data_IF_976420600640
#
_entry.id   IF_976420600640
#
_cell.length_a   1.000
_cell.length_b   1.000
_cell.length_c   1.000
_cell.angle_alpha   90.00
_cell.angle_beta   90.00
_cell.angle_gamma   90.00
#
_symmetry.space_group_name_H-M   'P 1'
#
loop_
_entity.id
_entity.type
_entity.pdbx_description
1 polymer ?
#
# COMPACT_ATOMS: atom_id res chain seq x y z
N UNK A 1 5.77 9.82 -5.93
CA UNK A 1 5.58 9.04 -6.80
C UNK A 1 6.50 8.10 -6.77
N UNK A 2 8.34 8.26 -6.23
CA UNK A 2 8.84 7.41 -6.80
C UNK A 2 9.29 6.63 -5.43
N UNK A 3 8.33 6.68 -3.82
CA UNK A 3 8.22 5.23 -3.53
C UNK A 3 6.94 4.69 -3.33
N UNK A 4 6.42 5.35 -4.27
CA UNK A 4 4.75 4.13 -4.99
C UNK A 4 5.29 3.27 -6.07
N UNK A 5 5.95 3.87 -7.01
CA UNK A 5 6.54 3.44 -8.18
C UNK A 5 7.72 4.15 -8.92
N UNK A 6 8.66 2.94 -8.29
CA UNK A 6 10.01 3.67 -9.41
C UNK A 6 10.50 1.72 -9.24
N UNK A 7 11.70 1.85 -10.69
CA UNK A 7 11.87 0.66 -10.84
C UNK A 7 13.76 0.94 -10.60
N UNK A 8 14.36 0.58 -9.94
CA UNK A 8 16.18 0.96 -10.08
C UNK A 8 16.63 -0.08 -11.11
N UNK A 9 16.64 -0.03 -12.70
CA UNK A 9 17.07 -0.49 -13.85
C UNK A 9 18.93 -0.94 -13.65
N UNK A 10 19.20 0.48 -13.00
CA UNK A 10 21.00 0.28 -13.11
C UNK A 10 21.58 -0.30 -12.38
N UNK A 11 20.66 -0.56 -11.33
CA UNK A 11 21.33 -1.53 -9.87
C UNK A 11 20.54 -3.47 -10.49
N UNK A 12 19.18 -3.16 -11.10
CA UNK A 12 18.97 -4.65 -11.59
C UNK A 12 19.98 -4.82 -12.62
N UNK A 13 20.37 -4.04 -13.47
CA UNK A 13 21.45 -4.81 -14.90
C UNK A 13 22.96 -4.91 -13.99
N UNK A 14 23.15 -3.76 -13.19
CA UNK A 14 24.83 -4.09 -12.44
C UNK A 14 24.87 -5.50 -11.92
N UNK A 15 23.85 -6.39 -11.54
CA UNK A 15 23.49 -7.58 -10.48
C UNK A 15 23.39 -8.92 -12.04
N UNK A 16 22.34 -8.53 -12.98
CA UNK A 16 21.96 -9.47 -14.05
C UNK A 16 23.59 -10.34 -14.24
N UNK A 17 24.80 -9.64 -14.85
CA UNK A 17 25.62 -10.66 -15.23
C UNK A 17 25.21 -11.76 -16.26
N UNK A 18 24.60 -11.35 -17.37
CA UNK A 18 24.28 -12.32 -17.81
C UNK A 18 23.20 -13.38 -17.37
N UNK A 19 22.73 -13.13 -16.23
CA UNK A 19 21.87 -13.97 -15.36
C UNK A 19 20.45 -13.62 -15.05
N UNK A 20 19.55 -14.18 -15.72
CA UNK A 20 18.24 -13.07 -15.17
C UNK A 20 17.77 -13.51 -14.25
N UNK A 21 17.83 -14.61 -13.59
CA UNK A 21 17.51 -15.40 -12.36
C UNK A 21 17.67 -14.98 -11.44
N UNK A 22 19.32 -14.58 -10.99
CA UNK A 22 19.87 -13.71 -10.30
C UNK A 22 20.28 -12.45 -9.92
N UNK A 23 19.33 -11.64 -11.01
CA UNK A 23 19.61 -10.28 -11.01
C UNK A 23 18.24 -9.95 -9.89
N UNK A 24 19.00 -9.00 -9.28
CA UNK A 24 18.26 -8.62 -7.90
C UNK A 24 17.53 -6.92 -8.19
N UNK A 25 16.79 -6.48 -7.80
CA UNK A 25 16.29 -5.31 -7.94
C UNK A 25 17.03 -4.72 -7.03
N UNK A 26 17.39 -3.06 -7.33
CA UNK A 26 17.85 -2.09 -6.91
C UNK A 26 16.96 -1.72 -5.54
N UNK A 27 18.00 -1.00 -4.39
CA UNK A 27 17.23 -0.46 -3.63
C UNK A 27 16.38 0.44 -3.53
N UNK A 28 16.31 1.59 -4.43
CA UNK A 28 14.93 1.89 -4.84
C UNK A 28 13.87 1.86 -5.61
N UNK A 29 14.15 0.44 -5.72
CA UNK A 29 12.63 -0.23 -6.67
C UNK A 29 11.76 -0.19 -5.28
N UNK A 30 10.51 0.46 -5.90
CA UNK A 30 9.16 0.61 -5.10
C UNK A 30 8.23 -1.00 -5.47
N UNK A 31 7.87 -1.13 -4.40
CA UNK A 31 6.59 -2.40 -4.41
C UNK A 31 5.93 -2.66 -5.61
N UNK A 32 5.15 -1.52 -5.86
CA UNK A 32 4.48 -1.17 -7.17
C UNK A 32 4.95 -0.64 -8.39
N UNK A 33 6.36 -1.34 -8.34
CA UNK A 33 7.67 -0.53 -9.67
C UNK A 33 6.80 -0.37 -11.35
N UNK A 34 6.04 -1.46 -11.49
CA UNK A 34 4.81 -1.52 -12.78
C UNK A 34 4.12 -0.57 -12.80
N UNK A 35 3.34 -0.17 -11.49
CA UNK A 35 2.11 0.87 -11.70
C UNK A 35 2.05 2.01 -12.38
N UNK A 36 1.38 2.38 -13.02
CA UNK A 36 0.74 3.57 -14.61
C UNK A 36 0.41 4.49 -12.76
N UNK A 37 1.11 5.60 -12.98
CA UNK A 37 1.02 6.75 -11.64
C UNK A 37 -0.15 7.87 -12.91
N UNK A 38 -0.44 8.96 -11.83
CA UNK A 38 -1.59 9.55 -12.48
C UNK A 38 -0.91 10.60 -11.27
N UNK A 39 -0.10 11.79 -11.36
CA UNK A 39 0.75 13.07 -10.70
C UNK A 39 0.02 13.96 -10.93
N UNK A 40 -0.34 14.83 -9.93
CA UNK A 40 -0.98 16.04 -9.50
C UNK A 40 -0.01 17.34 -8.82
N UNK A 41 0.52 18.20 -9.31
CA UNK A 41 1.44 18.98 -9.00
C UNK A 41 -0.09 20.23 -8.24
N UNK A 42 -0.10 20.39 -6.92
CA UNK A 42 -0.35 20.73 -6.11
C UNK A 42 0.82 22.24 -6.10
N UNK A 43 2.03 22.86 -6.16
CA UNK A 43 2.54 23.96 -6.18
C UNK A 43 2.76 24.39 -7.28
N UNK A 44 1.83 25.37 -7.92
CA UNK A 44 1.71 26.58 -8.74
C UNK A 44 3.01 27.55 -8.75
N UNK A 45 3.01 28.81 -9.25
CA UNK A 45 3.80 30.08 -9.54
C UNK A 45 3.45 30.66 -8.25
N UNK A 46 2.55 30.94 -7.77
CA UNK A 46 2.13 31.63 -6.25
C UNK A 46 2.42 30.75 -5.15
N UNK A 47 3.10 29.48 -5.08
CA UNK A 47 2.98 28.55 -3.38
C UNK A 47 2.18 27.23 -3.66
N UNK A 48 1.95 26.92 -2.76
CA UNK A 48 0.97 26.08 -2.21
C UNK A 48 -0.54 26.14 -2.75
N UNK A 49 -1.22 25.49 -3.47
CA UNK A 49 -2.94 25.57 -4.62
C UNK A 49 -3.26 24.51 -4.50
N UNK A 50 -3.89 24.13 -3.13
CA UNK A 50 -5.01 22.77 -3.15
C UNK A 50 -6.35 23.11 -4.28
N UNK A 51 -6.43 22.34 -5.13
CA UNK A 51 -7.96 22.21 -5.49
C UNK A 51 -9.10 21.87 -4.38
N UNK A 52 -10.57 22.33 -5.08
CA UNK A 52 -11.52 21.18 -3.93
C UNK A 52 -11.12 19.52 -4.41
N UNK A 53 -11.46 19.04 -2.85
CA UNK A 53 -11.24 17.80 -2.45
C UNK A 53 -11.86 16.64 -3.53
N UNK A 54 -12.89 17.37 -3.75
CA UNK A 54 -13.56 16.63 -5.11
C UNK A 54 -12.97 16.61 -6.55
N UNK A 55 -12.72 17.68 -6.57
CA UNK A 55 -12.00 17.91 -7.80
C UNK A 55 -10.66 17.49 -8.03
N UNK A 56 -10.09 17.08 -7.08
CA UNK A 56 -8.91 16.51 -7.32
C UNK A 56 -8.73 15.00 -7.40
N UNK A 57 -9.54 14.36 -6.27
CA UNK A 57 -9.88 12.79 -6.75
C UNK A 57 -10.70 12.69 -8.17
N UNK A 58 -11.77 13.62 -8.49
CA UNK A 58 -12.30 13.68 -9.75
C UNK A 58 -11.23 12.89 -10.89
N UNK A 59 -10.51 14.82 -11.33
CA UNK A 59 -9.41 14.38 -12.13
C UNK A 59 -8.36 13.10 -12.08
N UNK A 60 -8.01 12.59 -11.04
CA UNK A 60 -7.03 11.53 -10.30
C UNK A 60 -7.65 10.13 -11.65
N UNK A 61 -9.31 9.99 -10.89
CA UNK A 61 -10.03 8.72 -10.99
C UNK A 61 -10.01 9.08 -12.12
N UNK A 62 -10.63 10.08 -13.15
CA UNK A 62 -11.01 10.21 -15.11
C UNK A 62 -9.34 9.64 -15.54
N UNK A 63 -8.39 9.68 -15.10
CA UNK A 63 -7.19 9.11 -15.71
C UNK A 63 -6.57 7.83 -15.65
N UNK A 64 -8.01 6.90 -14.99
CA UNK A 64 -7.62 5.70 -13.76
C UNK A 64 -7.06 5.25 -12.73
N UNK A 65 -6.89 6.55 -11.90
CA UNK A 65 -6.37 6.70 -10.39
C UNK A 65 -7.24 6.17 -9.91
N UNK A 66 -7.37 4.92 -8.63
CA UNK A 66 -7.95 4.41 -7.90
C UNK A 66 -7.05 4.34 -6.50
N UNK A 67 -6.04 4.05 -5.96
CA UNK A 67 -5.42 4.05 -5.24
C UNK A 67 -4.79 5.90 -5.35
N UNK A 68 -5.21 6.79 -4.40
CA UNK A 68 -5.26 8.28 -4.29
C UNK A 68 -4.21 8.00 -2.93
N UNK A 69 -2.79 8.52 -3.09
CA UNK A 69 -1.60 8.58 -1.88
C UNK A 69 -1.36 9.88 -1.63
N UNK A 70 -1.69 10.38 -0.64
CA UNK A 70 -1.87 12.17 -0.42
C UNK A 70 -0.57 12.19 1.38
N UNK A 71 0.05 12.96 0.80
CA UNK A 71 1.44 13.36 1.67
C UNK A 71 1.08 14.39 2.45
N UNK A 72 0.38 14.89 2.44
CA UNK A 72 0.10 16.92 2.79
C UNK A 72 -1.36 16.97 3.69
N UNK A 73 -1.08 18.28 4.36
CA UNK A 73 -2.19 18.37 4.99
C UNK A 73 -1.70 19.21 5.97
N UNK A 74 -3.12 20.06 6.92
CA UNK A 74 -2.77 20.71 7.74
C UNK A 74 -2.55 20.98 9.34
N UNK A 75 -1.98 21.44 10.31
CA UNK A 75 -2.02 21.92 11.61
C UNK A 75 -3.16 21.36 12.30
N UNK A 76 -4.35 20.89 11.73
CA UNK A 76 -5.18 20.93 12.92
C UNK A 76 -5.49 19.36 12.81
N UNK A 77 -6.37 19.39 14.00
CA UNK A 77 -6.50 17.98 14.82
C UNK A 77 -8.33 17.90 14.05
N UNK A 78 -9.17 19.09 14.03
CA UNK A 78 -10.60 19.51 13.87
C UNK A 78 -10.95 18.64 12.90
N UNK A 79 -12.09 17.73 12.54
CA UNK A 79 -12.69 17.49 11.24
C UNK A 79 -13.38 18.10 10.56
N UNK A 80 -12.55 18.73 9.75
CA UNK A 80 -12.88 19.93 8.62
C UNK A 80 -13.91 19.41 7.48
N UNK A 81 -14.58 20.46 6.65
CA UNK A 81 -14.72 20.41 5.03
C UNK A 81 -14.39 19.40 4.72
N UNK A 82 -12.78 19.43 4.96
CA UNK A 82 -12.19 18.61 3.61
C UNK A 82 -11.78 17.09 3.90
N UNK A 83 -11.94 16.75 5.55
CA UNK A 83 -12.31 15.64 5.80
C UNK A 83 -13.33 14.77 5.51
N UNK A 84 -14.53 15.67 5.58
CA UNK A 84 -16.17 15.44 5.67
C UNK A 84 -16.02 15.05 3.69
N UNK A 85 -14.84 15.60 2.81
CA UNK A 85 -15.16 15.63 1.69
C UNK A 85 -14.70 14.28 1.08
N UNK A 86 -13.78 14.12 1.29
CA UNK A 86 -13.09 12.67 1.37
C UNK A 86 -14.00 11.34 1.65
N UNK A 87 -14.63 10.96 3.18
CA UNK A 87 -15.91 10.64 3.03
C UNK A 87 -16.86 10.41 2.50
N UNK A 88 -17.22 11.19 2.07
CA UNK A 88 -18.04 12.06 1.23
C UNK A 88 -18.05 11.09 -0.17
N UNK A 89 -16.56 11.31 -1.02
CA UNK A 89 -16.46 11.00 -1.57
C UNK A 89 -15.99 9.32 -1.88
N UNK A 90 -15.61 9.02 -1.04
CA UNK A 90 -15.30 7.29 -1.03
C UNK A 90 -16.61 6.37 -0.78
N UNK A 91 -17.58 7.18 -0.30
CA UNK A 91 -18.67 6.48 0.36
C UNK A 91 -19.40 6.61 -1.39
N UNK A 92 -19.43 7.49 -2.33
CA UNK A 92 -20.05 7.67 -3.48
C UNK A 92 -19.11 6.97 -4.70
N UNK A 93 -17.99 6.81 -4.17
CA UNK A 93 -16.85 5.99 -5.67
C UNK A 93 -16.26 4.85 -4.65
N UNK A 94 -17.27 3.74 -4.68
CA UNK A 94 -16.58 2.49 -3.54
C UNK A 94 -15.57 2.08 -4.13
N UNK A 95 -15.02 2.29 -5.74
CA UNK A 95 -13.73 1.68 -6.00
C UNK A 95 -12.52 2.67 -5.66
N UNK A 96 -12.60 3.82 -5.04
CA UNK A 96 -11.77 4.72 -4.91
C UNK A 96 -11.01 4.27 -3.52
N UNK A 97 -9.99 4.26 -3.34
CA UNK A 97 -8.93 4.31 -2.07
C UNK A 97 -8.15 5.52 -1.87
N UNK A 98 -8.42 6.38 -0.53
CA UNK A 98 -7.64 7.15 -0.17
C UNK A 98 -6.43 7.01 0.76
N UNK A 99 -5.17 7.15 0.96
CA UNK A 99 -4.30 7.41 1.82
C UNK A 99 -4.00 8.35 2.35
N UNK A 100 -4.03 8.84 3.30
CA UNK A 100 -3.44 9.59 3.72
C UNK A 100 -2.43 9.76 4.96
N UNK A 101 -0.97 10.54 5.04
CA UNK A 101 0.10 10.70 6.03
C UNK A 101 -0.74 11.41 7.02
N UNK A 102 -0.61 11.38 8.29
CA UNK A 102 -1.38 11.60 9.47
C UNK A 102 -0.18 12.77 10.60
N UNK A 103 0.80 13.22 9.50
CA UNK A 103 1.41 13.84 10.35
C UNK A 103 3.03 14.08 10.75
N UNK A 104 3.85 14.82 11.19
CA UNK A 104 5.33 14.20 11.74
C UNK A 104 5.44 15.00 13.11
N UNK A 105 4.86 15.53 13.69
CA UNK A 105 5.17 16.21 14.69
C UNK A 105 4.72 15.22 16.05
N UNK A 106 4.96 13.89 16.09
CA UNK A 106 4.82 13.02 17.02
C UNK A 106 3.79 13.45 18.02
N UNK A 107 2.43 14.06 17.75
CA UNK A 107 1.28 14.18 18.46
C UNK A 107 -0.15 13.77 17.61
N UNK A 108 -0.96 14.29 18.21
CA UNK A 108 -2.18 13.70 17.14
C UNK A 108 -2.41 13.89 15.79
N UNK A 109 -3.10 12.81 15.41
CA UNK A 109 -3.60 12.43 14.12
C UNK A 109 -3.46 13.83 13.33
N UNK A 110 -3.63 14.26 12.26
CA UNK A 110 -3.70 16.01 11.65
C UNK A 110 -4.78 15.65 10.40
N UNK A 111 -5.55 16.79 10.32
CA UNK A 111 -6.53 16.45 8.65
C UNK A 111 -5.87 16.83 8.07
N UNK A 112 -6.19 15.67 6.31
CA UNK A 112 -7.29 15.07 6.33
C UNK A 112 -6.83 13.80 7.11
N UNK A 113 -5.88 13.24 7.67
CA UNK A 113 -6.30 11.67 7.89
C UNK A 113 -7.06 11.12 8.95
N UNK A 114 -7.56 12.36 9.56
CA UNK A 114 -8.91 12.35 10.67
C UNK A 114 -10.08 12.17 10.26
N UNK A 115 -9.95 11.86 8.90
CA UNK A 115 -11.61 11.19 8.31
C UNK A 115 -11.32 9.93 8.42
N UNK A 116 -12.86 9.63 8.12
CA UNK A 116 -13.64 8.54 8.61
C UNK A 116 -12.90 6.74 7.90
N UNK A 117 -13.13 7.27 6.50
CA UNK A 117 -12.95 6.37 5.25
C UNK A 117 -11.20 5.86 4.86
N UNK A 118 -10.80 6.84 5.43
CA UNK A 118 -9.77 6.97 4.98
C UNK A 118 -8.15 5.92 5.24
N UNK A 119 -7.22 5.66 4.30
CA UNK A 119 -6.25 5.07 5.10
C UNK A 119 -5.31 5.90 5.74
N UNK A 120 -5.47 6.07 7.06
CA UNK A 120 -4.26 6.99 7.70
C UNK A 120 -2.75 6.03 8.16
N UNK A 121 -2.22 6.67 8.01
CA UNK A 121 -0.65 5.56 7.45
C UNK A 121 0.25 6.12 8.44
N UNK A 122 0.90 5.48 9.22
CA UNK A 122 1.90 5.65 10.82
C UNK A 122 3.07 5.64 10.03
N UNK A 123 4.02 6.06 10.00
CA UNK A 123 5.87 5.55 10.01
C UNK A 123 6.02 4.49 11.06
N UNK A 124 6.99 3.33 10.19
CA UNK A 124 7.86 2.39 10.97
C UNK A 124 9.09 2.51 10.70
N UNK A 125 10.23 1.87 11.64
CA UNK A 125 11.17 1.81 10.95
C UNK A 125 11.23 0.59 9.84
N UNK A 126 11.94 0.40 8.70
CA UNK A 126 11.60 -0.24 7.57
C UNK A 126 12.53 -1.85 7.68
N UNK A 127 13.12 -1.89 8.62
CA UNK A 127 13.50 -3.59 9.15
C UNK A 127 13.13 -4.43 9.60
N UNK A 128 13.18 -5.19 10.64
CA UNK A 128 12.22 -5.89 11.11
C UNK A 128 12.31 -5.52 12.92
N UNK A 129 12.64 -4.41 13.10
CA UNK A 129 12.23 -3.71 14.44
C UNK A 129 11.08 -3.18 14.50
N UNK A 130 10.77 -3.29 15.82
CA UNK A 130 9.22 -2.93 15.90
C UNK A 130 8.82 -1.45 16.59
N UNK A 131 10.14 -0.45 15.91
CA UNK A 131 9.92 0.50 16.21
C UNK A 131 8.70 1.59 15.57
N UNK A 132 8.16 2.40 16.24
CA UNK A 132 7.31 3.44 15.42
C UNK A 132 8.22 4.58 15.25
N UNK A 133 8.34 5.55 14.75
CA UNK A 133 8.86 6.59 14.07
C UNK A 133 8.36 7.51 15.12
N UNK A 134 9.41 7.93 16.09
CA UNK A 134 9.23 9.08 17.25
C UNK A 134 8.15 10.47 16.70
N UNK A 135 8.13 10.87 15.36
CA UNK A 135 7.67 12.11 14.65
C UNK A 135 5.84 11.82 14.12
N UNK A 136 5.59 10.18 13.90
CA UNK A 136 4.70 9.95 13.41
C UNK A 136 3.86 10.29 14.45
N UNK A 137 2.56 10.87 13.79
CA UNK A 137 1.13 11.43 14.44
C UNK A 137 0.49 9.83 15.26
N UNK A 138 -0.35 9.69 15.95
CA UNK A 138 -0.67 8.90 15.83
C UNK A 138 -2.88 9.07 17.02
N UNK A 139 -2.82 8.68 17.63
CA UNK A 139 -4.38 8.93 17.76
C UNK A 139 -4.44 8.79 19.50
N UNK A 140 -5.57 8.85 20.24
CA UNK A 140 -6.86 9.14 19.63
C UNK A 140 -7.69 10.58 18.84
N UNK A 141 -8.67 10.30 18.03
CA UNK A 141 -8.84 11.57 17.34
C UNK A 141 -9.93 12.06 18.47
N UNK A 142 -9.84 13.56 18.14
CA UNK A 142 -10.87 13.99 19.16
C UNK A 142 -12.40 13.68 19.53
N UNK A 143 -12.74 12.70 18.35
CA UNK A 143 -14.30 12.01 18.86
C UNK A 143 -13.81 10.70 19.57
N UNK A 144 -12.41 10.48 19.80
CA UNK A 144 -12.43 8.70 20.59
C UNK A 144 -11.82 8.07 19.63
N UNK A 145 -12.04 8.09 18.32
CA UNK A 145 -11.23 7.30 16.87
C UNK A 145 -9.90 6.71 17.52
N UNK A 146 -9.55 5.65 17.05
CA UNK A 146 -7.87 5.20 17.58
C UNK A 146 -6.95 6.14 16.49
N UNK A 147 -7.15 6.46 14.93
CA UNK A 147 -6.59 7.91 14.14
C UNK A 147 -6.02 6.80 12.92
N UNK A 148 -4.77 6.32 13.47
CA UNK A 148 -4.28 4.90 12.63
C UNK A 148 -5.02 3.95 12.18
N UNK A 149 -5.02 3.72 11.23
CA UNK A 149 -5.27 2.22 10.47
C UNK A 149 -4.18 1.19 10.27
N UNK A 150 -3.09 1.96 9.60
CA UNK A 150 -2.10 0.71 9.98
C UNK A 150 -0.61 2.05 10.04
N UNK A 151 0.58 0.82 10.03
CA UNK A 151 2.19 1.10 10.13
C UNK A 151 2.19 0.96 8.49
N UNK A 152 3.17 1.74 8.12
CA UNK A 152 4.29 0.86 6.93
C UNK A 152 5.76 1.69 7.32
N UNK A 153 7.03 1.02 6.71
CA UNK A 153 7.96 1.33 6.43
C UNK A 153 8.36 3.16 6.01
N UNK A 154 8.37 4.46 7.04
CA UNK A 154 9.05 5.52 6.65
C UNK A 154 9.97 5.80 7.56
N UNK A 155 11.39 5.11 7.89
CA UNK A 155 12.19 5.15 8.43
C UNK A 155 12.80 5.40 6.93
N UNK A 156 14.32 6.32 6.87
CA UNK A 156 14.94 6.24 5.99
C UNK A 156 15.04 5.45 4.75
N UNK A 157 14.17 5.85 4.20
CA UNK A 157 13.58 5.21 2.59
C UNK A 157 14.13 6.04 1.63
N UNK A 158 14.71 5.05 0.56
CA UNK A 158 15.54 5.86 -0.06
C UNK A 158 14.40 5.98 -1.80
N UNK A 159 14.54 7.09 -2.37
CA UNK A 159 13.41 7.55 -3.02
C UNK A 159 13.85 8.32 -4.56
N UNK A 160 13.15 8.65 -5.17
CA UNK A 160 13.68 9.70 -6.33
C UNK A 160 13.87 11.58 -5.54
N UNK A 161 14.85 11.75 -6.09
CA UNK A 161 15.16 12.92 -5.68
C UNK A 161 14.45 14.33 -6.93
N UNK A 162 13.79 15.09 -6.42
CA UNK A 162 13.86 16.32 -6.76
C UNK A 162 14.99 17.26 -6.61
N UNK A 163 15.04 17.64 -8.02
CA UNK A 163 16.44 18.74 -7.93
C UNK A 163 16.22 20.46 -8.11
N UNK A 164 14.69 20.24 -7.95
CA UNK A 164 13.87 21.65 -8.08
C UNK A 164 14.01 22.03 -9.74
N UNK A 165 14.40 21.55 -10.71
CA UNK A 165 14.07 22.24 -11.59
C UNK A 165 13.02 21.05 -12.39
N UNK A 166 12.18 21.91 -13.12
CA UNK A 166 10.82 21.63 -13.60
C UNK A 166 11.09 20.25 -14.83
N UNK A 167 11.65 20.64 -15.93
CA UNK A 167 12.17 20.00 -16.97
C UNK A 167 13.50 19.32 -17.04
N UNK A 168 14.31 18.98 -15.69
CA UNK A 168 15.38 18.20 -15.76
C UNK A 168 15.23 16.77 -15.86
N UNK A 169 16.19 15.70 -16.47
CA UNK A 169 15.80 14.59 -16.67
C UNK A 169 16.82 14.49 -15.44
N UNK A 170 16.66 14.20 -14.34
CA UNK A 170 17.80 13.53 -12.51
C UNK A 170 17.07 12.22 -12.57
N UNK A 171 18.31 11.74 -12.63
CA UNK A 171 17.92 9.87 -11.99
C UNK A 171 18.64 10.15 -10.38
N UNK A 172 18.86 11.14 -9.65
CA UNK A 172 19.75 11.29 -7.77
C UNK A 172 18.77 10.54 -7.64
N UNK A 173 19.16 9.88 -6.24
CA UNK A 173 18.46 9.37 -4.94
C UNK A 173 18.25 10.45 -3.92
N UNK A 174 17.24 10.38 -3.12
CA UNK A 174 17.72 10.86 -1.82
C UNK A 174 16.33 9.60 -0.94
N UNK A 175 17.40 9.91 0.73
CA UNK A 175 16.77 9.36 1.73
C UNK A 175 15.58 10.06 3.10
N UNK A 176 14.79 9.96 2.94
CA UNK A 176 13.69 10.66 3.88
C UNK A 176 13.04 9.60 4.47
N UNK A 177 12.89 10.57 6.04
CA UNK A 177 11.98 9.50 6.89
C UNK A 177 10.57 10.71 7.26
N UNK A 178 9.39 9.82 7.34
CA UNK A 178 8.36 10.49 7.65
C UNK A 178 7.20 9.63 7.23
N UNK A 179 5.97 10.09 7.71
CA UNK A 179 4.41 9.27 7.07
C UNK A 179 3.93 9.64 5.82
N UNK A 180 4.97 10.94 5.06
CA UNK A 180 4.82 11.09 3.36
C UNK A 180 5.34 10.12 3.11
N UNK A 181 6.38 8.96 3.65
CA UNK A 181 7.41 8.19 3.14
C UNK A 181 6.24 6.71 3.43
N UNK A 182 5.64 6.55 4.52
CA UNK A 182 4.88 5.33 4.89
C UNK A 182 3.93 5.25 4.18
N UNK A 183 2.73 6.59 4.00
CA UNK A 183 1.80 6.50 3.13
C UNK A 183 2.18 5.75 1.41
N UNK A 184 2.59 6.02 0.93
CA UNK A 184 2.71 5.43 -0.44
C UNK A 184 3.22 3.72 -0.49
N UNK A 185 3.93 3.64 0.57
CA UNK A 185 4.54 2.32 0.93
C UNK A 185 3.12 1.48 0.92
N UNK A 186 2.22 2.25 1.97
CA UNK A 186 1.09 1.27 1.95
C UNK A 186 -0.23 1.52 0.59
N UNK A 187 0.30 2.41 0.10
CA UNK A 187 -0.63 2.53 -1.16
C UNK A 187 0.29 1.47 -2.57
N UNK A 188 1.40 1.32 -2.50
CA UNK A 188 1.81 -0.09 -3.06
C UNK A 188 1.31 -1.18 -2.75
N UNK A 189 1.54 -1.45 -1.57
CA UNK A 189 1.35 -2.78 -0.86
C UNK A 189 -0.21 -3.03 -1.28
N UNK A 190 -1.38 -2.06 -1.54
CA UNK A 190 -2.87 -1.82 -2.15
C UNK A 190 -2.70 -2.44 -3.17
N UNK A 191 -2.09 -1.64 -4.20
CA UNK A 191 -2.00 -1.90 -5.34
C UNK A 191 -2.01 -3.43 -5.45
N UNK A 192 -0.90 -3.92 -4.64
CA UNK A 192 -0.61 -5.36 -5.26
C UNK A 192 -1.90 -6.08 -4.57
N UNK A 193 -2.37 -5.77 -3.71
CA UNK A 193 -3.68 -6.36 -3.10
C UNK A 193 -5.15 -6.75 -4.19
N UNK A 194 -5.02 -5.17 -4.86
CA UNK A 194 -5.82 -5.34 -5.97
C UNK A 194 -5.40 -6.12 -7.10
N UNK A 195 -4.07 -6.08 -7.45
CA UNK A 195 -3.85 -6.83 -9.00
C UNK A 195 -4.04 -8.48 -8.33
N UNK A 196 -3.83 -9.01 -7.33
CA UNK A 196 -4.37 -10.24 -7.05
C UNK A 196 -5.47 -10.40 -6.93
N UNK A 197 -6.56 -9.93 -6.46
CA UNK A 197 -7.73 -9.99 -6.88
C UNK A 197 -8.10 -9.92 -8.14
N UNK A 198 -7.77 -8.90 -9.33
CA UNK A 198 -8.12 -8.99 -10.97
C UNK A 198 -7.56 -9.30 -11.53
N UNK A 199 -6.20 -10.32 -10.95
CA UNK A 199 -5.74 -11.39 -11.25
C UNK A 199 -6.20 -12.67 -11.00
N UNK A 200 -7.59 -12.70 -9.90
CA UNK A 200 -8.19 -14.44 -10.03
C UNK A 200 -7.19 -14.92 -8.97
N UNK A 201 -6.26 -14.42 -8.07
CA UNK A 201 -5.39 -14.82 -6.73
C UNK A 201 -6.50 -15.16 -5.72
N UNK A 202 -6.97 -14.09 -5.42
CA UNK A 202 -8.17 -13.64 -4.30
C UNK A 202 -9.15 -13.51 -5.14
N UNK A 203 -10.40 -14.54 -5.14
CA UNK A 203 -11.05 -14.82 -6.01
C UNK A 203 -12.62 -14.99 -4.41
N UNK A 204 -13.60 -14.50 -5.68
CA UNK A 204 -15.22 -14.72 -4.82
C UNK A 204 -15.49 -16.44 -4.56
N UNK A 205 -15.81 -16.85 -3.56
CA UNK A 205 -16.13 -18.36 -3.41
C UNK A 205 -17.20 -18.58 -4.40
N UNK A 206 -17.08 -19.78 -4.65
CA UNK A 206 -17.74 -20.47 -5.93
C UNK A 206 -17.71 -19.72 -7.30
N UNK A 207 -16.45 -18.99 -7.68
CA UNK A 207 -15.97 -18.57 -8.79
C UNK A 207 -15.59 -19.98 -10.09
N UNK A 208 -15.84 -20.05 -10.66
CA UNK A 208 -14.97 -21.21 -12.13
C UNK A 208 -13.16 -20.45 -11.43
N UNK A 209 -12.76 -21.72 -11.26
CA UNK A 209 -11.32 -21.66 -11.00
C UNK A 209 -10.97 -22.40 -12.43
N UNK A 210 -10.30 -21.15 -13.28
CA UNK A 210 -9.36 -21.70 -14.39
C UNK A 210 -8.45 -22.43 -14.30
N UNK A 211 -7.54 -23.56 -14.73
CA UNK A 211 -6.23 -23.98 -14.82
C UNK A 211 -5.14 -23.35 -15.70
N UNK A 212 -4.01 -22.23 -14.96
CA UNK A 212 -3.09 -22.35 -15.78
C UNK A 212 -2.12 -23.21 -16.02
N UNK A 213 -2.35 -23.61 -17.09
CA UNK A 213 -0.34 -24.51 -17.28
C UNK A 213 0.57 -24.44 -17.09
N UNK A 214 1.11 -25.26 -16.73
CA UNK A 214 2.70 -24.66 -16.59
C UNK A 214 3.94 -24.05 -17.58
N UNK A 215 3.26 -23.60 -18.55
CA UNK A 215 3.70 -23.13 -19.80
C UNK A 215 2.91 -21.88 -20.03
N UNK A 216 2.30 -21.17 -19.06
CA UNK A 216 1.14 -20.21 -19.38
C UNK A 216 1.88 -19.20 -18.79
N UNK A 217 2.49 -18.05 -19.25
CA UNK A 217 2.23 -16.91 -18.75
C UNK A 217 1.52 -16.24 -17.38
N UNK A 218 2.12 -16.61 -16.11
CA UNK A 218 0.90 -15.90 -15.62
C UNK A 218 1.03 -14.24 -15.65
N UNK A 219 0.48 -13.08 -16.07
CA UNK A 219 0.25 -11.98 -16.28
C UNK A 219 1.60 -11.38 -15.11
N UNK A 220 2.45 -10.51 -15.34
CA UNK A 220 3.45 -9.53 -14.33
C UNK A 220 4.30 -10.87 -13.94
N UNK A 221 4.27 -12.09 -14.14
CA UNK A 221 5.80 -13.33 -13.63
C UNK A 221 6.05 -13.72 -15.17
N UNK A 222 7.32 -13.26 -15.14
CA UNK A 222 8.62 -13.76 -16.01
C UNK A 222 8.53 -15.51 -15.70
N UNK A 223 8.25 -16.50 -16.70
CA UNK A 223 7.98 -17.74 -16.76
C UNK A 223 8.87 -18.38 -15.44
N UNK A 224 7.81 -19.11 -14.73
CA UNK A 224 8.42 -19.87 -13.57
C UNK A 224 8.58 -21.16 -14.12
N UNK A 225 9.54 -21.60 -14.56
CA UNK A 225 9.98 -23.27 -15.06
C UNK A 225 9.69 -24.06 -13.78
N UNK A 226 8.66 -24.92 -13.88
CA UNK A 226 8.72 -25.93 -12.68
C UNK A 226 7.15 -25.47 -11.94
N UNK A 227 6.35 -24.25 -12.39
CA UNK A 227 5.42 -24.64 -11.81
C UNK A 227 4.36 -25.45 -12.06
N UNK A 228 3.89 -26.43 -10.90
CA UNK A 228 2.47 -27.01 -11.84
C UNK A 228 1.25 -26.20 -12.39
N UNK A 229 0.20 -27.06 -11.93
CA UNK A 229 -0.98 -26.30 -12.39
C UNK A 229 -1.42 -25.26 -11.58
N UNK A 230 -1.25 -24.28 -11.59
CA UNK A 230 -2.01 -22.87 -10.68
C UNK A 230 -3.51 -22.84 -10.84
N UNK A 231 -4.60 -22.76 -10.33
CA UNK A 231 -5.99 -22.19 -10.16
C UNK A 231 -5.79 -20.92 -9.91
N UNK A 232 -6.64 -20.07 -10.50
CA UNK A 232 -6.80 -18.73 -10.84
C UNK A 232 -8.30 -18.81 -10.53
N UNK A 233 -9.07 -17.77 -9.91
CA UNK A 233 -10.34 -17.54 -9.88
C UNK A 233 -10.44 -16.62 -10.94
N UNK A 234 -11.76 -16.45 -11.33
CA UNK A 234 -12.29 -15.17 -12.04
C UNK A 234 -11.83 -13.70 -11.20
N UNK A 235 -11.09 -12.92 -11.72
CA UNK A 235 -10.81 -11.90 -11.17
C UNK A 235 -12.00 -10.58 -11.23
N UNK A 236 -11.82 -10.02 -10.73
CA UNK A 236 -12.87 -8.65 -10.14
C UNK A 236 -12.19 -7.24 -9.67
N UNK A 237 -12.61 -6.10 -9.85
CA UNK A 237 -12.57 -4.77 -9.71
C UNK A 237 -13.40 -5.07 -7.55
N UNK A 238 -12.08 -4.78 -7.08
CA UNK A 238 -12.42 -5.04 -5.96
C UNK A 238 -13.10 -3.21 -5.06
N UNK A 239 -14.16 -3.06 -4.13
CA UNK A 239 -14.15 -1.98 -3.48
C UNK A 239 -13.24 -1.82 -2.40
N UNK A 240 -13.08 -0.52 -2.12
CA UNK A 240 -12.50 0.56 -1.41
C UNK A 240 -12.70 -0.12 0.13
N UNK A 241 -13.38 -0.52 0.58
CA UNK A 241 -13.57 -1.12 1.73
C UNK A 241 -13.09 -2.66 2.20
N UNK A 242 -12.79 -3.63 0.79
CA UNK A 242 -12.34 -4.57 0.48
C UNK A 242 -11.13 -4.60 0.97
N UNK A 243 -10.42 -3.66 0.07
CA UNK A 243 -9.13 -3.61 0.01
C UNK A 243 -8.67 -3.07 1.26
N UNK A 244 -9.57 -2.11 2.19
CA UNK A 244 -9.27 -1.76 3.84
C UNK A 244 -9.43 -3.15 4.79
N UNK A 245 -10.25 -4.11 4.37
CA UNK A 245 -10.65 -5.32 4.94
C UNK A 245 -8.97 -5.87 4.94
N UNK A 246 -8.85 -5.98 3.74
CA UNK A 246 -7.61 -6.96 3.33
C UNK A 246 -6.29 -6.25 3.80
N UNK A 247 -6.23 -5.23 3.37
CA UNK A 247 -5.20 -4.58 3.98
C UNK A 247 -4.78 -4.61 5.52
N UNK A 248 -5.97 -4.60 6.34
CA UNK A 248 -6.30 -4.59 7.84
C UNK A 248 -5.90 -6.24 8.29
N UNK A 249 -6.42 -6.94 7.26
CA UNK A 249 -6.19 -8.97 7.98
C UNK A 249 -4.58 -9.20 7.64
N UNK A 250 -4.09 -8.34 6.45
CA UNK A 250 -2.40 -8.91 6.51
C UNK A 250 -1.53 -8.05 7.63
N UNK A 251 -2.08 -7.60 8.45
CA UNK A 251 -1.53 -6.23 8.82
C UNK A 251 -0.56 -7.00 10.07
N UNK A 252 0.74 -6.94 10.93
CA UNK A 252 0.95 -7.83 11.71
C UNK A 252 1.18 -6.56 12.91
N UNK A 253 0.66 -6.56 14.16
CA UNK A 253 0.92 -6.32 14.85
C UNK A 253 2.60 -6.12 15.48
N UNK A 254 3.34 -4.77 15.94
CA UNK A 254 4.66 -4.68 16.69
C UNK A 254 5.02 -4.79 17.93
N UNK A 255 4.69 -6.76 18.00
CA UNK A 255 4.87 -6.43 19.46
C UNK A 255 6.33 -6.45 19.95
N UNK A 256 5.76 -5.96 21.50
CA UNK A 256 7.15 -5.43 22.09
C UNK A 256 8.13 -4.21 21.74
N UNK A 257 6.84 -3.50 20.81
CA UNK A 257 7.28 -2.82 19.77
C UNK A 257 6.94 -1.28 21.29
N UNK A 258 7.56 -0.20 20.66
CA UNK A 258 7.79 1.28 21.68
C UNK A 258 7.21 2.13 20.32
N UNK A 259 6.99 3.29 20.89
CA UNK A 259 6.85 4.94 20.28
C UNK A 259 6.94 5.82 21.53
N UNK A 260 7.88 6.73 21.24
CA UNK A 260 8.43 7.38 22.35
C UNK A 260 8.70 7.01 23.46
N UNK A 261 9.50 5.98 23.75
CA UNK A 261 9.72 5.16 24.66
C UNK A 261 8.64 4.65 25.55
N UNK A 262 7.14 5.07 25.08
CA UNK A 262 5.98 4.14 25.63
C UNK A 262 5.64 3.13 24.50
N UNK A 263 5.56 1.75 25.24
CA UNK A 263 5.01 0.43 25.11
C UNK A 263 4.27 0.58 24.49
N UNK A 264 3.70 -0.12 22.83
CA UNK A 264 2.92 -0.40 22.36
C UNK A 264 1.59 -1.35 22.85
N UNK A 265 0.63 -1.00 22.96
CA UNK A 265 -0.47 -1.94 23.58
C UNK A 265 -1.22 -2.86 23.07
N UNK A 266 -1.98 -3.59 23.41
CA UNK A 266 -2.48 -4.79 22.40
C UNK A 266 -3.59 -4.06 20.96
N UNK A 267 -2.95 -5.17 19.78
CA UNK A 267 -3.54 -4.20 18.62
C UNK A 267 -5.06 -4.56 18.49
N UNK A 268 -5.92 -3.92 17.81
CA UNK A 268 -5.57 -1.99 16.87
C UNK A 268 -5.12 -1.48 18.25
N UNK A 269 -4.31 -0.66 18.37
CA UNK A 269 -4.06 0.52 19.52
C UNK A 269 -3.82 2.01 18.81
N UNK A 270 -3.98 2.83 19.92
CA UNK A 270 -3.84 4.16 18.88
C UNK A 270 -2.12 4.79 18.61
N UNK A 271 -1.28 3.80 18.51
CA UNK A 271 0.05 4.14 17.76
C UNK A 271 0.21 3.50 16.64
N UNK A 272 0.05 2.47 16.74
CA UNK A 272 0.22 1.64 15.52
C UNK A 272 -0.96 1.42 14.53
N UNK A 273 -2.17 1.16 14.79
CA UNK A 273 -3.69 0.62 14.00
C UNK A 273 -3.56 -0.96 14.32
N UNK A 274 -3.64 -1.44 13.22
CA UNK A 274 -3.61 -2.62 13.28
C UNK A 274 -2.05 -3.22 12.91
N UNK A 275 -1.16 -2.55 13.05
CA UNK A 275 0.60 -2.84 12.68
C UNK A 275 0.83 -2.86 11.09
N UNK A 276 1.71 -3.95 10.71
CA UNK A 276 2.24 -3.70 9.00
C UNK A 276 1.65 -4.71 8.39
N UNK A 277 1.06 -4.26 7.20
CA UNK A 277 0.83 -4.98 6.52
C UNK A 277 1.91 -6.40 6.14
N UNK A 278 1.65 -7.65 5.57
CA UNK A 278 2.03 -8.32 5.13
C UNK A 278 1.27 -9.31 4.44
N UNK A 279 1.98 -9.17 2.87
CA UNK A 279 1.35 -9.54 1.62
C UNK A 279 1.19 -11.43 2.11
N UNK A 280 2.19 -11.78 3.10
CA UNK A 280 2.43 -13.33 2.86
C UNK A 280 1.38 -13.80 3.83
N UNK A 281 0.57 -13.26 4.16
CA UNK A 281 -0.68 -13.48 5.40
C UNK A 281 -1.91 -13.63 4.80
N UNK A 282 -2.05 -12.90 3.31
CA UNK A 282 -3.28 -13.32 2.29
C UNK A 282 -2.70 -14.37 1.26
N UNK A 283 -1.73 -14.44 0.99
CA UNK A 283 -0.92 -16.00 0.04
C UNK A 283 -0.35 -16.72 1.02
N UNK A 284 -1.02 -17.72 1.39
CA UNK A 284 -0.19 -18.72 2.02
C UNK A 284 1.18 -19.66 1.42
N UNK A 285 2.18 -19.20 1.29
CA UNK A 285 3.51 -19.07 0.86
C UNK A 285 3.65 -20.68 0.72
N UNK A 286 3.34 -21.78 2.15
CA UNK A 286 3.50 -22.61 2.36
C UNK A 286 2.44 -23.74 1.37
N UNK A 287 1.15 -23.06 1.43
CA UNK A 287 0.01 -23.58 0.57
C UNK A 287 0.54 -23.45 -1.10
N UNK A 288 1.09 -22.24 -1.15
CA UNK A 288 1.89 -21.84 -3.03
C UNK A 288 2.89 -23.26 -2.77
N UNK A 289 3.91 -23.38 -2.04
CA UNK A 289 5.16 -23.99 -2.36
C UNK A 289 4.56 -25.72 -2.41
N UNK A 290 3.53 -25.94 -1.20
CA UNK A 290 3.35 -27.05 -1.39
C UNK A 290 2.05 -27.35 -2.78
N UNK A 291 1.52 -26.52 -3.25
CA UNK A 291 0.86 -26.30 -4.56
C UNK A 291 1.95 -26.34 -5.89
N UNK A 292 3.12 -26.06 -5.40
CA UNK A 292 3.98 -26.01 -6.82
C UNK A 292 4.62 -27.37 -6.52
N UNK A 293 4.97 -28.24 -5.36
CA UNK A 293 5.28 -29.43 -5.28
C UNK A 293 4.70 -30.34 -5.94
N UNK A 294 3.33 -29.97 -6.57
CA UNK A 294 2.55 -31.39 -7.17
C UNK A 294 1.76 -32.44 -6.98
N UNK A 295 0.90 -31.90 -5.57
CA UNK A 295 -0.12 -32.02 -4.80
C UNK A 295 -1.23 -31.50 -4.98
N UNK A 296 -1.44 -30.94 -6.38
CA UNK A 296 -2.85 -29.90 -6.80
C UNK A 296 -4.18 -30.94 -6.92
N UNK A 297 -4.77 -31.62 -5.79
CA UNK A 297 -6.05 -32.49 -5.76
C UNK A 297 -6.89 -31.88 -6.05
N UNK A 298 -6.63 -30.79 -6.89
CA UNK A 298 -8.20 -30.25 -7.29
C UNK A 298 -8.94 -29.59 -6.26
N UNK A 299 -8.86 -29.24 -5.40
CA UNK A 299 -9.91 -28.28 -4.63
C UNK A 299 -9.24 -27.34 -3.46
N UNK A 300 -7.95 -27.40 -3.55
CA UNK A 300 -7.46 -26.54 -2.35
C UNK A 300 -6.36 -25.82 -3.03
N UNK A 301 -6.30 -25.09 -4.44
CA UNK A 301 -5.60 -24.19 -5.15
C UNK A 301 -5.82 -22.81 -4.11
N UNK A 302 -4.77 -22.04 -3.44
CA UNK A 302 -4.52 -20.63 -3.15
C UNK A 302 -6.29 -20.73 -2.52
N UNK A 303 -6.05 -20.96 -1.07
CA UNK A 303 -7.35 -20.39 -0.02
C UNK A 303 -6.45 -19.24 0.67
N UNK A 304 -6.58 -17.62 0.16
CA UNK A 304 -6.39 -16.88 0.91
C UNK A 304 -7.51 -17.31 2.38
N UNK A 305 -6.45 -17.46 3.64
CA UNK A 305 -6.74 -18.03 4.85
C UNK A 305 -8.15 -18.57 4.88
N UNK A 306 -8.80 -19.66 5.31
CA UNK A 306 -10.43 -20.44 5.14
C UNK A 306 -10.99 -19.52 5.79
N UNK A 307 -10.77 -18.33 6.06
CA UNK A 307 -11.46 -17.35 6.77
C UNK A 307 -12.31 -15.87 5.90
N UNK A 308 -11.64 -15.79 4.96
CA UNK A 308 -11.87 -14.72 4.06
C UNK A 308 -13.51 -14.74 3.12
N UNK A 309 -14.54 -14.22 3.76
CA UNK A 309 -15.70 -14.75 3.50
C UNK A 309 -15.77 -13.11 2.56
N UNK A 310 -15.80 -12.91 1.10
CA UNK A 310 -16.18 -11.67 1.00
C UNK A 310 -18.00 -11.42 0.29
N UNK A 311 -18.40 -10.74 1.16
CA UNK A 311 -19.85 -10.57 0.56
C UNK A 311 -20.00 -9.48 -0.19
N UNK A 312 -20.37 -9.19 -0.97
CA UNK A 312 -21.18 -7.95 -1.94
C UNK A 312 -22.47 -7.70 -1.70
#
# INVERSE_FOLDING_TARGET
AGTLSCYDIDSFLATLNGDWDNATPGIMTAMAYDSRLVVQDLVGHSGWMEPPMDTLLWENSRNGGSIHSNSWGDATTSYTLRSHNLDAWMRENPWSLVFVAPGNNGGLVLEPANARSVVSVGASARDNSTTVYSQSSHGPLEDGRRGILILAPGMGIISAQSDGVHDSANGGARTSSGTSMATPMAASTTALIQQMIEDGWISRAGDNRSIVNSSGIIPGWSSYEGVGNISLGDGFTPSNNLLRALLTLSAEPLVGGHHKGLDLGSFPDEMQGWGRPNLSRLLDADSVNSSLAGDFSGTEGYVPAENIWIWD
#
